data_IF_505276471705
#
_entry.id   IF_505276471705
#
_cell.length_a   1.000
_cell.length_b   1.000
_cell.length_c   1.000
_cell.angle_alpha   90.00
_cell.angle_beta   90.00
_cell.angle_gamma   90.00
#
_symmetry.space_group_name_H-M   'P 1'
#
loop_
_entity.id
_entity.type
_entity.pdbx_description
1 polymer ?
#
# COMPACT_ATOMS: atom_id res chain seq x y z
N UNK A 1 -13.28 7.20 -11.23
CA UNK A 1 -13.12 8.17 -10.17
C UNK A 1 -11.61 7.95 -9.93
N UNK A 2 -10.52 8.77 -9.62
CA UNK A 2 -9.39 8.58 -9.53
C UNK A 2 -8.90 9.65 -8.14
N UNK A 3 -8.34 9.06 -6.80
CA UNK A 3 -7.90 9.71 -5.91
C UNK A 3 -6.21 9.97 -6.02
N UNK A 4 -5.90 11.28 -5.63
CA UNK A 4 -4.32 10.87 -5.96
C UNK A 4 -3.86 12.11 -4.71
N UNK A 5 -2.82 12.10 -3.94
CA UNK A 5 -2.46 12.83 -3.02
C UNK A 5 -0.95 12.83 -3.07
N UNK A 6 -0.80 14.08 -3.08
CA UNK A 6 0.66 14.82 -2.77
C UNK A 6 2.05 14.21 -1.73
N UNK A 7 2.86 13.84 -1.53
CA UNK A 7 3.63 13.38 -0.22
C UNK A 7 5.07 13.76 -0.76
N UNK A 8 5.41 14.73 0.17
CA UNK A 8 6.57 14.61 0.17
C UNK A 8 7.63 13.94 1.56
N UNK A 9 7.99 12.70 0.69
CA UNK A 9 9.09 11.54 0.97
C UNK A 9 10.81 12.07 1.19
N UNK A 10 11.00 11.67 1.87
CA UNK A 10 12.60 11.76 1.26
C UNK A 10 13.16 10.35 1.75
N UNK A 11 12.50 8.82 1.59
CA UNK A 11 12.68 7.98 1.61
C UNK A 11 11.74 7.46 0.92
N UNK A 12 11.45 6.88 -0.37
CA UNK A 12 10.43 6.43 -1.11
C UNK A 12 9.97 4.71 -0.70
N UNK A 13 10.67 4.45 -0.20
CA UNK A 13 10.01 2.89 0.71
C UNK A 13 8.88 3.57 1.74
N UNK A 14 9.01 4.73 2.31
CA UNK A 14 8.40 5.09 3.43
C UNK A 14 7.45 5.52 2.26
N UNK A 15 7.06 6.61 1.23
CA UNK A 15 5.89 7.05 0.57
C UNK A 15 5.53 5.71 -0.23
N UNK A 16 5.47 4.54 -0.83
CA UNK A 16 5.05 3.63 -1.28
C UNK A 16 4.59 2.96 0.01
N UNK A 17 5.02 2.83 1.44
CA UNK A 17 4.15 2.50 2.49
C UNK A 17 3.16 3.20 2.75
N UNK A 18 2.94 4.36 2.36
CA UNK A 18 2.05 5.75 2.93
C UNK A 18 1.20 5.45 2.45
N UNK A 19 1.45 5.37 0.56
CA UNK A 19 0.28 4.95 -0.22
C UNK A 19 -0.34 3.86 -0.22
N UNK A 20 0.20 2.82 0.13
CA UNK A 20 -0.57 1.89 0.52
C UNK A 20 -1.50 1.39 1.70
N UNK A 21 -1.11 1.77 2.71
CA UNK A 21 -1.92 2.58 3.81
C UNK A 21 -2.96 3.64 3.64
N UNK A 22 -2.97 4.51 3.11
CA UNK A 22 -4.05 5.54 3.01
C UNK A 22 -5.20 4.16 1.95
N UNK A 23 -4.49 3.75 0.89
CA UNK A 23 -5.64 2.77 -0.26
C UNK A 23 -6.10 2.13 0.56
N UNK A 24 -5.71 1.38 1.34
CA UNK A 24 -6.02 0.39 2.43
C UNK A 24 -7.27 1.38 3.49
N UNK A 25 -7.46 2.46 4.37
CA UNK A 25 -7.81 3.27 4.77
C UNK A 25 -8.86 3.92 4.25
N UNK A 26 -8.74 3.75 2.63
CA UNK A 26 -10.09 4.00 1.71
C UNK A 26 -10.53 3.01 1.16
N UNK A 27 -10.32 1.94 1.13
CA UNK A 27 -11.01 0.93 0.59
C UNK A 27 -12.13 0.26 2.33
N UNK A 28 -11.35 0.34 3.34
CA UNK A 28 -12.07 0.24 4.47
C UNK A 28 -13.17 1.51 4.74
N UNK A 29 -12.95 2.00 4.59
CA UNK A 29 -14.06 3.54 4.88
C UNK A 29 -15.35 3.63 4.01
N UNK A 30 -14.69 3.00 2.66
CA UNK A 30 -15.48 2.34 1.29
C UNK A 30 -16.60 1.55 1.51
N UNK A 31 -16.16 0.05 2.75
CA UNK A 31 -16.51 -0.86 2.96
C UNK A 31 -16.13 -1.79 1.67
N UNK A 32 -15.58 -1.66 0.72
CA UNK A 32 -15.50 -2.53 -0.18
C UNK A 32 -15.32 -3.93 0.01
N UNK A 33 -16.14 -4.75 -0.78
CA UNK A 33 -16.06 -6.20 -0.34
C UNK A 33 -15.26 -7.01 -1.55
N UNK A 34 -14.18 -6.00 -2.23
CA UNK A 34 -13.60 -6.60 -3.04
C UNK A 34 -12.43 -5.89 -3.50
N UNK A 35 -11.01 -6.04 -3.26
CA UNK A 35 -10.14 -4.67 -3.31
C UNK A 35 -8.98 -5.72 -4.12
N UNK A 36 -8.73 -5.38 -4.90
CA UNK A 36 -7.12 -5.43 -5.15
C UNK A 36 -6.04 -4.25 -5.50
N UNK A 37 -5.12 -4.26 -4.46
CA UNK A 37 -4.00 -3.51 -4.05
C UNK A 37 -2.47 -4.10 -4.87
N UNK A 38 -2.61 -2.45 -5.84
CA UNK A 38 -1.27 -2.97 -6.97
C UNK A 38 -0.10 -2.31 -6.29
N UNK A 39 1.29 -2.80 -5.82
CA UNK A 39 1.94 -2.02 -5.81
C UNK A 39 3.16 -2.00 -6.22
N UNK A 40 3.91 -1.19 -6.87
CA UNK A 40 5.23 -1.25 -7.28
C UNK A 40 6.91 -1.58 -6.23
N UNK A 41 6.26 -1.39 -4.93
CA UNK A 41 7.30 -1.41 -4.15
C UNK A 41 6.98 -3.61 -3.85
N UNK A 42 8.31 -4.40 -4.21
CA UNK A 42 7.86 -5.70 -3.75
C UNK A 42 8.44 -5.82 -2.22
N UNK A 43 9.48 -4.86 -1.88
CA UNK A 43 9.77 -5.06 -0.39
C UNK A 43 8.04 -5.09 0.95
N UNK A 44 8.01 -3.73 0.60
CA UNK A 44 6.40 -3.68 0.63
C UNK A 44 5.21 -4.59 0.16
N UNK A 45 5.27 -5.09 -0.52
CA UNK A 45 4.18 -6.84 -0.87
C UNK A 45 5.17 -7.59 -0.14
N UNK A 46 5.96 -7.92 0.32
CA UNK A 46 6.95 -8.80 1.23
C UNK A 46 6.38 -9.26 2.47
N UNK A 47 6.59 -7.59 2.66
CA UNK A 47 6.47 -7.40 4.47
C UNK A 47 5.12 -7.26 4.92
N UNK A 48 4.17 -6.20 4.23
CA UNK A 48 2.67 -7.00 4.40
C UNK A 48 2.09 -7.81 4.28
N UNK A 49 2.58 -9.14 3.55
CA UNK A 49 2.37 -10.65 3.37
C UNK A 49 2.92 -11.54 4.43
N UNK A 50 3.73 -10.96 5.32
CA UNK A 50 4.61 -11.52 6.10
C UNK A 50 3.77 -11.89 7.34
N UNK A 51 3.82 -13.14 8.00
CA UNK A 51 3.33 -12.91 9.70
C UNK A 51 4.95 -12.46 10.39
N UNK A 52 5.82 -12.32 10.08
CA UNK A 52 7.13 -11.82 10.61
C UNK A 52 6.76 -10.79 11.09
N UNK A 53 7.49 -9.84 12.44
CA UNK A 53 7.56 -8.81 12.67
C UNK A 53 8.49 -7.92 11.00
N UNK A 54 7.95 -6.87 11.24
CA UNK A 54 8.57 -5.78 10.47
C UNK A 54 9.63 -5.73 10.57
N UNK A 55 11.15 -5.84 9.77
CA UNK A 55 12.35 -5.34 10.05
C UNK A 55 12.64 -4.42 9.62
N UNK A 56 11.50 -3.68 9.16
CA UNK A 56 12.05 -2.17 8.66
C UNK A 56 10.90 -1.10 9.47
N UNK A 57 12.14 -0.19 10.49
CA UNK A 57 11.50 0.29 11.60
C UNK A 57 10.67 1.38 11.17
N UNK A 58 11.22 2.16 10.35
CA UNK A 58 11.11 3.41 9.50
C UNK A 58 9.16 3.15 9.00
N UNK A 59 9.17 2.01 8.39
CA UNK A 59 7.67 1.45 8.18
C UNK A 59 6.57 0.68 8.98
N UNK A 60 6.82 -0.02 10.17
CA UNK A 60 6.73 -0.45 10.79
C UNK A 60 5.25 -0.47 11.26
N UNK A 61 4.84 0.74 11.41
CA UNK A 61 3.71 1.42 12.14
C UNK A 61 2.48 1.42 10.83
N UNK A 62 3.29 1.81 9.72
CA UNK A 62 2.24 1.54 8.69
C UNK A 62 2.15 0.41 7.83
N UNK A 63 2.83 -1.00 8.26
CA UNK A 63 2.72 -2.36 7.84
C UNK A 63 1.74 -2.76 8.89
N UNK A 64 1.67 -2.59 10.25
CA UNK A 64 1.22 -2.81 11.38
C UNK A 64 -0.42 -2.12 10.79
N UNK A 65 -0.70 -1.40 10.69
CA UNK A 65 -1.87 0.01 10.43
C UNK A 65 -2.28 -1.26 8.82
N UNK A 66 -1.95 -1.00 7.84
CA UNK A 66 -2.19 -1.43 6.69
C UNK A 66 -2.90 -3.59 6.89
N UNK A 67 -1.78 -4.04 7.47
CA UNK A 67 -2.48 -5.25 7.83
C UNK A 67 -3.85 -5.62 8.87
N UNK A 68 -3.60 -4.30 9.44
CA UNK A 68 -5.57 -4.37 10.31
C UNK A 68 -6.76 -4.11 9.23
N UNK A 69 -5.76 -2.79 8.24
CA UNK A 69 -7.52 -2.75 7.66
C UNK A 69 -7.40 -3.84 6.25
N UNK A 70 -6.60 -4.36 6.32
CA UNK A 70 -6.56 -5.63 5.42
C UNK A 70 -7.26 -6.98 6.14
N UNK A 71 -7.40 -6.73 7.25
CA UNK A 71 -8.14 -7.98 8.37
C UNK A 71 -9.68 -7.06 8.20
N UNK A 72 -10.05 -6.07 8.42
CA UNK A 72 -11.56 -5.60 7.78
C UNK A 72 -12.09 -5.94 6.72
N UNK A 73 -10.87 -6.00 5.84
CA UNK A 73 -11.41 -6.44 3.74
C UNK A 73 -11.71 -8.05 3.96
N UNK A 74 -13.06 -8.31 3.29
CA UNK A 74 -13.69 -9.69 3.64
C UNK A 74 -13.06 -10.24 2.13
N UNK A 75 -12.17 -9.68 1.21
CA UNK A 75 -12.10 -10.03 0.34
C UNK A 75 -10.25 -8.75 -0.43
N UNK A 76 -9.26 -9.39 0.09
CA UNK A 76 -8.38 -8.37 -0.02
C UNK A 76 -7.24 -9.31 -1.08
N UNK A 77 -6.36 -9.02 -2.21
CA UNK A 77 -5.26 -9.31 -2.64
C UNK A 77 -4.43 -7.97 -2.61
N UNK A 78 -2.88 -8.50 -2.25
CA UNK A 78 -1.73 -7.39 -3.05
C UNK A 78 -0.96 -8.37 -4.05
N UNK A 79 -0.88 -7.30 -5.38
CA UNK A 79 0.01 -7.97 -6.28
C UNK A 79 1.60 -6.82 -6.02
N UNK A 80 2.26 -7.41 -6.68
CA UNK A 80 3.26 -6.71 -7.32
C UNK A 80 3.32 -6.31 -8.62
N UNK A 81 3.76 -5.09 -8.83
CA UNK A 81 3.13 -4.91 -10.82
C UNK A 81 4.30 -4.15 -10.84
N UNK A 82 5.46 -4.64 -11.90
CA UNK A 82 6.60 -3.42 -12.44
C UNK A 82 6.12 -2.52 -12.69
N UNK A 83 6.91 -1.46 -12.48
CA UNK A 83 6.89 0.20 -12.52
C UNK A 83 6.23 0.52 -14.07
N UNK A 84 6.63 0.05 -15.16
CA UNK A 84 6.25 -0.33 -16.17
C UNK A 84 4.44 0.23 -16.05
N UNK A 85 4.29 -1.14 -15.65
CA UNK A 85 2.90 -0.96 -15.47
C UNK A 85 1.97 -0.59 -14.79
N UNK A 86 2.85 0.46 -13.42
CA UNK A 86 2.20 1.43 -12.97
C UNK A 86 2.57 2.78 -13.37
N UNK A 87 2.26 3.19 -14.60
CA UNK A 87 2.71 4.29 -15.07
C UNK A 87 2.04 5.31 -14.68
N UNK A 88 0.36 5.69 -14.29
CA UNK A 88 -0.32 6.38 -13.99
C UNK A 88 -0.28 6.62 -12.37
N UNK A 89 -0.03 5.55 -11.47
CA UNK A 89 0.23 5.88 -10.53
C UNK A 89 1.93 6.48 -10.33
N UNK A 90 2.43 5.96 -10.79
CA UNK A 90 4.37 6.71 -10.96
C UNK A 90 4.16 8.08 -11.46
N UNK A 91 3.16 8.66 -12.70
CA UNK A 91 3.33 9.58 -13.14
C UNK A 91 2.28 10.85 -12.02
N UNK A 92 1.41 10.47 -11.37
CA UNK A 92 0.56 11.16 -10.32
C UNK A 92 1.25 11.41 -9.09
N UNK A 93 2.21 10.52 -8.94
CA UNK A 93 3.04 10.71 -7.32
C UNK A 93 4.46 11.83 -7.43
N UNK A 94 4.80 11.84 -8.71
CA UNK A 94 5.94 12.44 -9.46
C UNK A 94 5.83 14.21 -9.37
#
# INVERSE_FOLDING_TARGET
MAYTERLATIDPLIGEAFALAESAMLARRHKWSKVIFECNSLVVCNVVLSHEPCRFWAIADLVAHIRWCFGECSKWRIAWVPRRCNRLAHNLAS
#
